data_IF_115969735971
#
_entry.id   IF_115969735971
#
_cell.length_a   1.000
_cell.length_b   1.000
_cell.length_c   1.000
_cell.angle_alpha   90.00
_cell.angle_beta   90.00
_cell.angle_gamma   90.00
#
_symmetry.space_group_name_H-M   'P 1'
#
loop_
_entity.id
_entity.type
_entity.pdbx_description
1 polymer ?
#
# COMPACT_ATOMS: atom_id res chain seq x y z
N UNK A 1 15.22 -10.28 10.05
CA UNK A 1 16.09 -8.86 9.39
C UNK A 1 16.70 -7.83 9.83
N UNK A 2 17.40 -7.47 9.44
CA UNK A 2 17.75 -6.25 10.35
C UNK A 2 17.75 -4.66 9.60
N UNK A 3 17.52 -4.92 8.44
CA UNK A 3 17.07 -3.61 7.51
C UNK A 3 15.72 -2.81 7.67
N UNK A 4 15.78 -1.80 7.24
CA UNK A 4 14.20 -1.21 7.41
C UNK A 4 13.41 -1.38 6.75
N UNK A 5 11.67 -1.97 6.58
CA UNK A 5 10.84 -2.01 5.51
C UNK A 5 10.00 -1.65 5.55
N UNK A 6 9.16 -1.17 4.50
CA UNK A 6 7.70 -0.79 4.87
C UNK A 6 6.84 -2.38 3.79
N UNK A 7 5.80 -2.19 4.38
CA UNK A 7 4.67 -2.90 3.96
C UNK A 7 3.83 -2.02 3.51
N UNK A 8 3.51 -2.10 2.44
CA UNK A 8 2.01 -1.22 1.25
C UNK A 8 1.23 -2.45 1.26
N UNK A 9 -0.19 -2.16 1.44
CA UNK A 9 -1.54 -2.83 1.54
C UNK A 9 -2.60 -2.61 1.04
N UNK A 10 -3.09 -3.14 0.03
CA UNK A 10 -4.46 -2.83 -0.35
C UNK A 10 -5.38 -4.06 0.25
N UNK A 11 -6.61 -3.68 0.67
CA UNK A 11 -7.19 -4.49 1.29
C UNK A 11 -8.63 -5.07 -0.04
N UNK A 12 -9.07 -6.10 0.18
CA UNK A 12 -10.25 -6.48 -0.72
C UNK A 12 -11.00 -7.33 0.67
N UNK A 13 -12.41 -7.32 0.34
CA UNK A 13 -13.42 -8.13 1.37
C UNK A 13 -13.11 -9.73 1.37
N UNK A 14 -12.19 -10.10 0.39
CA UNK A 14 -12.62 -11.56 0.27
C UNK A 14 -13.32 -12.67 -0.10
N UNK A 15 -14.30 -12.00 -0.13
CA UNK A 15 -15.96 -12.63 -0.64
C UNK A 15 -15.98 -12.90 -1.83
N UNK A 16 -15.28 -11.76 -2.94
CA UNK A 16 -15.42 -11.40 -4.02
C UNK A 16 -14.65 -11.64 -5.23
N UNK A 17 -14.33 -10.85 -6.66
CA UNK A 17 -13.31 -11.13 -7.13
C UNK A 17 -11.82 -10.45 -6.82
N UNK A 18 -11.64 -9.73 -6.36
CA UNK A 18 -11.16 -8.63 -5.76
C UNK A 18 -10.05 -9.68 -4.93
N UNK A 19 -8.83 -8.92 -4.91
CA UNK A 19 -7.76 -9.39 -4.00
C UNK A 19 -7.32 -8.60 -3.25
N UNK A 20 -7.02 -8.79 -2.29
CA UNK A 20 -6.08 -8.16 -0.81
C UNK A 20 -4.59 -8.40 -1.45
N UNK A 21 -3.67 -7.66 -1.48
CA UNK A 21 -2.37 -7.33 -1.68
C UNK A 21 -1.48 -7.14 -0.88
N UNK A 22 -0.42 -7.28 -0.87
CA UNK A 22 0.80 -6.09 0.03
C UNK A 22 2.30 -6.56 -0.86
N UNK A 23 2.69 -5.33 -0.71
CA UNK A 23 4.17 -5.77 -0.76
C UNK A 23 5.23 -5.18 -0.06
N UNK A 24 6.14 -5.92 0.23
CA UNK A 24 7.55 -5.17 1.18
C UNK A 24 8.68 -4.87 0.73
N UNK A 25 8.65 -3.49 0.40
CA UNK A 25 9.69 -2.75 0.00
C UNK A 25 10.90 -2.28 1.27
N UNK A 26 12.25 -2.88 0.76
CA UNK A 26 13.41 -2.90 1.67
C UNK A 26 14.22 -1.18 1.16
N UNK A 27 13.46 -0.03 2.15
CA UNK A 27 13.81 1.47 1.61
C UNK A 27 14.90 1.55 1.77
N UNK A 28 15.79 1.05 2.16
CA UNK A 28 17.34 1.68 2.02
C UNK A 28 17.90 1.41 0.72
N UNK A 29 17.63 0.27 0.25
CA UNK A 29 17.44 -0.10 -1.16
C UNK A 29 16.80 0.05 -2.21
N UNK A 30 15.58 0.57 -2.27
CA UNK A 30 14.30 0.65 -2.91
C UNK A 30 13.87 -0.80 -3.85
N UNK A 31 13.95 -1.49 -3.13
CA UNK A 31 13.90 -2.91 -3.44
C UNK A 31 12.33 -3.48 -3.18
N UNK A 32 12.07 -4.09 -4.16
CA UNK A 32 10.54 -5.09 -3.65
C UNK A 32 11.20 -6.42 -3.16
N UNK A 33 10.97 -7.01 -1.68
CA UNK A 33 11.70 -8.25 -1.62
C UNK A 33 10.23 -9.09 -1.53
N UNK A 34 9.09 -8.58 -1.24
CA UNK A 34 7.92 -9.76 -0.54
C UNK A 34 6.36 -8.85 -1.86
N UNK A 35 5.71 -9.96 -2.15
CA UNK A 35 4.66 -9.87 -3.03
C UNK A 35 3.89 -10.96 -2.63
N UNK A 36 2.54 -10.53 -2.06
CA UNK A 36 1.64 -11.14 -1.76
C UNK A 36 0.21 -11.11 -2.28
N UNK A 37 -0.62 -11.96 -2.87
CA UNK A 37 -1.82 -11.71 -3.63
C UNK A 37 -2.78 -12.88 -3.60
N UNK A 38 -4.12 -12.88 -2.38
CA UNK A 38 -4.51 -13.42 -2.42
C UNK A 38 -6.32 -13.38 -2.00
N UNK A 39 -7.01 -14.05 -1.76
CA UNK A 39 -8.70 -13.68 -1.45
C UNK A 39 -8.35 -14.36 0.20
N UNK A 40 -8.83 -13.34 1.27
CA UNK A 40 -8.81 -13.42 2.54
C UNK A 40 -9.59 -12.66 2.95
N UNK A 41 -10.32 -12.83 4.34
CA UNK A 41 -11.21 -11.89 5.20
C UNK A 41 -9.75 -10.92 5.93
N UNK A 42 -10.93 -9.93 5.77
CA UNK A 42 -10.39 -8.49 6.36
C UNK A 42 -9.47 -8.57 8.00
N UNK A 43 -10.05 -9.30 8.91
CA UNK A 43 -9.54 -10.21 9.68
C UNK A 43 -8.32 -10.61 9.89
N UNK A 44 -8.19 -11.84 9.14
CA UNK A 44 -7.20 -12.57 8.88
C UNK A 44 -6.20 -12.25 8.08
N UNK A 45 -6.38 -11.03 7.36
CA UNK A 45 -5.37 -10.26 6.89
C UNK A 45 -4.53 -9.14 7.48
N UNK A 46 -6.01 -8.25 8.71
CA UNK A 46 -4.67 -7.81 9.53
C UNK A 46 -4.06 -8.86 10.42
N UNK A 47 -4.26 -10.18 10.75
CA UNK A 47 -3.42 -11.00 11.40
C UNK A 47 -1.99 -10.99 10.91
N UNK A 48 -2.37 -11.44 9.91
CA UNK A 48 -1.05 -11.48 8.79
C UNK A 48 0.01 -10.48 8.53
N UNK A 49 -0.49 -9.60 8.46
CA UNK A 49 -0.04 -8.27 8.24
C UNK A 49 0.85 -7.75 9.40
N UNK A 50 -0.13 -7.81 10.57
CA UNK A 50 0.95 -7.95 11.95
C UNK A 50 2.01 -8.77 12.23
N UNK A 51 1.66 -10.12 11.94
CA UNK A 51 3.38 -10.63 11.90
C UNK A 51 4.22 -10.97 11.07
N UNK A 52 3.57 -10.86 9.91
CA UNK A 52 4.97 -9.78 8.51
C UNK A 52 5.26 -8.76 9.19
N UNK A 53 4.64 -7.48 9.49
CA UNK A 53 5.32 -6.12 10.35
C UNK A 53 6.31 -6.47 10.97
N UNK A 54 5.62 -7.22 12.07
CA UNK A 54 6.97 -7.69 13.46
C UNK A 54 8.16 -8.34 12.43
N UNK A 55 7.79 -9.51 11.43
CA UNK A 55 9.01 -10.17 11.07
C UNK A 55 10.05 -9.42 10.25
N UNK A 56 9.84 -8.44 9.74
CA UNK A 56 10.32 -7.32 9.11
C UNK A 56 10.83 -6.32 9.46
N UNK A 57 11.06 -6.41 10.67
CA UNK A 57 12.22 -5.62 11.97
C UNK A 57 10.80 -4.19 11.73
N UNK A 58 9.62 -4.50 12.41
CA UNK A 58 8.55 -3.72 12.98
C UNK A 58 8.51 -2.88 11.85
N UNK A 59 8.23 -3.38 10.22
CA UNK A 59 8.02 -2.80 8.93
C UNK A 59 7.07 -1.07 8.96
N UNK A 60 7.21 -0.34 8.83
CA UNK A 60 6.54 0.64 8.44
C UNK A 60 5.24 0.22 7.82
N UNK A 61 3.89 0.20 8.20
CA UNK A 61 2.70 -0.14 7.62
C UNK A 61 1.97 0.15 7.06
N UNK A 62 1.56 0.61 5.85
CA UNK A 62 0.92 1.03 5.34
C UNK A 62 -0.20 0.52 4.38
N UNK A 63 -1.66 0.93 5.26
CA UNK A 63 -2.94 0.13 4.96
C UNK A 63 -3.90 1.42 4.23
N UNK A 64 -4.63 0.90 2.89
CA UNK A 64 -5.17 1.30 2.74
C UNK A 64 -6.81 1.85 3.49
N UNK A 65 -6.93 2.92 3.78
CA UNK A 65 -7.71 2.97 4.94
C UNK A 65 -9.37 3.16 4.04
N UNK A 66 -9.40 3.22 2.85
CA UNK A 66 -11.21 2.88 1.75
C UNK A 66 -11.42 2.48 2.25
N UNK A 67 -13.11 2.72 2.50
CA UNK A 67 -14.38 1.52 2.88
C UNK A 67 -13.79 0.36 3.54
N UNK A 68 -13.43 -1.22 3.20
CA UNK A 68 -13.22 -1.80 3.63
C UNK A 68 -11.66 -2.07 4.23
N UNK A 69 -10.90 -1.46 4.46
CA UNK A 69 -9.02 -1.12 4.99
C UNK A 69 -9.58 -0.90 6.13
N UNK A 70 -10.51 -0.37 6.48
CA UNK A 70 -10.84 -0.24 8.10
C UNK A 70 -10.86 -1.41 9.06
N UNK A 71 -11.37 -2.41 8.52
CA UNK A 71 -11.86 -3.46 9.16
C UNK A 71 -10.01 -4.14 9.71
N UNK A 72 -9.59 -4.08 8.78
CA UNK A 72 -7.82 -4.58 8.68
C UNK A 72 -7.06 -3.70 9.48
N UNK A 73 -7.31 -2.16 9.44
CA UNK A 73 -6.32 -1.32 10.14
C UNK A 73 -7.16 -1.54 11.73
N UNK A 74 -8.45 -1.59 12.18
CA UNK A 74 -8.46 -2.10 13.56
C UNK A 74 -8.27 -3.32 13.97
N UNK A 75 -7.71 -4.05 13.27
CA UNK A 75 -7.09 -5.35 13.80
C UNK A 75 -5.44 -4.90 14.64
N UNK A 76 -4.64 -4.01 13.68
CA UNK A 76 -3.58 -3.65 13.90
C UNK A 76 -3.52 -3.06 15.13
N UNK A 77 -4.36 -2.00 14.90
CA UNK A 77 -5.02 -0.75 15.90
C UNK A 77 -4.73 -1.82 17.62
N UNK A 78 -5.52 -2.53 17.28
CA UNK A 78 -5.78 -3.58 18.73
C UNK A 78 -4.66 -4.57 19.45
N UNK A 79 -3.97 -4.74 18.13
CA UNK A 79 -2.78 -5.59 18.01
C UNK A 79 -1.62 -4.11 18.80
N UNK A 80 -1.85 -3.26 19.02
CA UNK A 80 -0.75 -2.37 19.03
C UNK A 80 0.34 -2.08 18.27
N UNK A 81 0.17 -2.18 16.73
CA UNK A 81 0.73 -2.80 16.09
C UNK A 81 2.44 -1.39 16.15
N UNK A 82 3.67 -1.48 15.96
CA UNK A 82 4.21 -0.40 16.51
C UNK A 82 4.34 0.80 16.23
N UNK A 83 4.38 0.87 14.46
CA UNK A 83 4.80 1.54 13.35
C UNK A 83 3.92 1.27 12.42
N UNK A 84 2.32 1.52 12.51
CA UNK A 84 1.44 2.33 11.67
C UNK A 84 1.45 3.67 11.10
N UNK A 85 1.63 3.80 9.63
CA UNK A 85 1.30 5.02 9.30
C UNK A 85 0.17 5.79 9.39
N UNK A 86 0.23 6.83 9.18
CA UNK A 86 -1.24 7.84 9.50
C UNK A 86 -0.71 8.82 8.34
N UNK A 87 -1.87 9.10 8.03
CA UNK A 87 -2.49 10.45 6.75
C UNK A 87 -2.96 11.30 7.30
N UNK A 88 -3.08 12.81 6.61
CA UNK A 88 -3.39 13.53 7.50
C UNK A 88 -5.21 13.86 7.02
N UNK A 89 -5.92 14.14 7.90
CA UNK A 89 -7.76 14.21 7.84
C UNK A 89 -8.20 15.19 6.51
N UNK A 90 -7.48 15.93 6.59
CA UNK A 90 -7.87 17.17 5.31
C UNK A 90 -6.60 18.10 5.39
N UNK A 91 -6.36 18.97 4.19
CA UNK A 91 -5.55 20.20 4.27
C UNK A 91 -4.93 19.87 2.92
N UNK A 92 -4.82 20.99 2.42
CA UNK A 92 -3.33 21.30 1.39
C UNK A 92 -2.79 19.99 1.59
N UNK A 93 -2.98 19.14 0.98
CA UNK A 93 -1.91 17.77 1.00
C UNK A 93 -1.32 17.74 -0.56
N UNK A 94 0.13 18.49 -0.21
CA UNK A 94 1.24 18.79 -0.84
C UNK A 94 2.27 16.97 -0.96
N UNK A 95 2.36 16.69 -2.27
CA UNK A 95 3.08 15.23 -2.58
C UNK A 95 3.65 15.35 -1.73
N UNK A 96 5.03 16.33 -0.94
CA UNK A 96 5.49 16.16 0.22
C UNK A 96 5.02 15.76 1.87
N UNK A 97 3.23 15.98 1.86
CA UNK A 97 2.81 16.05 3.05
C UNK A 97 2.92 13.81 3.24
N UNK A 98 2.40 13.20 1.94
CA UNK A 98 2.48 12.29 2.14
C UNK A 98 3.49 11.33 2.47
N UNK A 99 4.90 11.69 2.70
CA UNK A 99 5.79 11.29 2.78
C UNK A 99 6.74 11.61 3.87
N UNK A 100 6.39 12.31 5.03
CA UNK A 100 6.64 12.60 6.31
C UNK A 100 5.76 11.53 7.18
N UNK A 101 6.42 11.20 8.23
CA UNK A 101 6.29 10.27 9.10
C UNK A 101 5.36 11.07 9.86
N UNK A 102 3.94 10.77 10.34
CA UNK A 102 3.28 11.64 11.34
C UNK A 102 3.39 10.63 12.27
N UNK A 103 3.25 11.70 13.44
CA UNK A 103 2.18 11.02 14.97
C UNK A 103 1.17 10.88 15.13
N UNK A 104 0.98 9.99 15.69
CA UNK A 104 -0.69 9.91 15.96
C UNK A 104 -0.87 11.32 16.64
N UNK A 105 -2.61 11.57 16.00
CA UNK A 105 -2.61 13.56 16.31
C UNK A 105 -3.98 13.53 16.19
N UNK A 106 -4.85 14.58 16.81
CA UNK A 106 -6.38 14.57 16.53
C UNK A 106 -6.84 14.70 15.20
N UNK A 107 -5.33 15.17 14.38
CA UNK A 107 -5.96 15.51 13.14
C UNK A 107 -5.59 14.41 12.13
N UNK A 108 -4.51 13.52 12.26
CA UNK A 108 -4.34 12.03 11.78
C UNK A 108 -5.39 11.06 11.76
N UNK A 109 -5.03 10.22 10.55
CA UNK A 109 -6.42 8.89 10.38
C UNK A 109 -5.50 7.61 10.00
N UNK A 110 -5.18 6.89 10.68
CA UNK A 110 -4.15 5.46 10.35
C UNK A 110 -4.32 5.41 8.91
N UNK A 111 -3.51 4.30 8.48
CA UNK A 111 -3.63 4.20 7.12
C UNK A 111 -3.68 5.26 5.98
N UNK A 112 -3.36 5.16 4.87
CA UNK A 112 -3.29 5.88 3.44
C UNK A 112 -4.93 6.27 3.23
N UNK A 113 -4.64 7.25 2.72
CA UNK A 113 -6.40 7.27 1.85
C UNK A 113 -5.99 7.70 0.39
N UNK A 114 -6.14 6.88 -0.66
CA UNK A 114 -6.60 6.49 -1.68
C UNK A 114 -7.43 7.61 -2.27
N UNK A 115 -7.28 8.31 -3.18
CA UNK A 115 -8.27 9.28 -3.30
C UNK A 115 -8.29 9.56 -5.03
N UNK A 116 -9.65 10.23 -5.60
CA UNK A 116 -9.02 10.62 -7.32
C UNK A 116 -8.30 11.69 -7.06
N UNK A 117 -7.61 12.70 -6.22
CA UNK A 117 -6.69 13.49 -6.65
C UNK A 117 -5.16 12.66 -5.78
N UNK A 118 -5.19 11.84 -5.07
CA UNK A 118 -3.96 10.97 -5.25
C UNK A 118 -3.66 10.15 -5.80
N UNK A 119 -4.62 9.15 -6.21
CA UNK A 119 -4.28 8.19 -7.31
C UNK A 119 -3.05 8.63 -8.22
N UNK A 120 -3.52 9.74 -8.92
CA UNK A 120 -2.59 10.16 -10.22
C UNK A 120 -1.41 10.32 -9.50
N UNK A 121 -1.17 11.26 -8.31
CA UNK A 121 -0.02 11.52 -7.91
C UNK A 121 1.00 10.30 -7.54
N UNK A 122 0.54 9.31 -6.77
CA UNK A 122 1.33 7.72 -6.21
C UNK A 122 1.89 7.41 -7.79
N UNK A 123 0.70 7.77 -8.57
CA UNK A 123 1.24 6.48 -10.10
C UNK A 123 2.17 7.22 -10.53
N UNK A 124 2.09 8.92 -10.99
CA UNK A 124 3.29 9.23 -11.59
C UNK A 124 4.78 9.48 -10.80
N UNK A 125 4.45 8.90 -9.06
CA UNK A 125 5.94 9.04 -8.77
C UNK A 125 6.11 7.84 -9.03
N UNK A 126 5.49 6.95 -8.81
CA UNK A 126 5.88 5.25 -8.98
C UNK A 126 6.55 5.45 -10.78
N UNK A 127 5.70 5.79 -11.55
CA UNK A 127 6.51 6.19 -12.99
C UNK A 127 7.59 6.51 -13.10
N UNK A 128 8.14 7.36 -12.49
CA UNK A 128 8.93 8.43 -12.41
C UNK A 128 10.12 7.72 -11.61
N UNK A 129 10.05 6.99 -10.54
CA UNK A 129 11.21 5.49 -9.78
C UNK A 129 11.41 4.94 -11.24
N UNK A 130 9.98 4.42 -12.01
CA UNK A 130 10.79 3.52 -12.61
C UNK A 130 11.35 3.52 -13.50
N UNK A 131 11.23 5.26 -14.21
CA UNK A 131 11.98 5.19 -15.71
C UNK A 131 13.38 5.58 -15.33
N UNK A 132 13.11 6.18 -13.85
CA UNK A 132 14.84 6.76 -12.74
C UNK A 132 15.50 5.27 -12.73
N UNK A 133 15.35 4.23 -12.62
CA UNK A 133 15.51 3.12 -12.36
C UNK A 133 15.35 3.11 -10.68
N UNK A 134 14.86 4.15 -9.95
CA UNK A 134 15.16 4.44 -8.40
C UNK A 134 14.75 3.22 -7.64
N UNK A 135 13.55 1.80 -8.25
CA UNK A 135 12.98 0.97 -7.65
C UNK A 135 13.32 0.10 -8.49
N UNK A 136 13.49 -1.36 -7.65
CA UNK A 136 13.14 -2.33 -8.45
C UNK A 136 12.53 -3.13 -7.97
N UNK A 137 11.66 -3.62 -8.98
CA UNK A 137 10.38 -4.71 -9.14
C UNK A 137 10.59 -5.89 -9.59
N UNK A 138 10.80 -7.00 -8.39
CA UNK A 138 11.34 -8.49 -8.96
C UNK A 138 10.68 -9.44 -9.18
N UNK A 139 9.39 -9.04 -8.60
CA UNK A 139 7.96 -9.78 -8.72
C UNK A 139 7.30 -10.12 -10.27
N UNK A 140 7.17 -10.98 -10.70
CA UNK A 140 6.95 -11.13 -12.03
C UNK A 140 5.34 -10.75 -12.29
N UNK A 141 4.15 -11.12 -11.51
CA UNK A 141 3.01 -11.01 -10.73
C UNK A 141 3.17 -9.40 -11.08
N UNK A 142 3.54 -8.47 -10.53
CA UNK A 142 3.36 -6.85 -10.19
C UNK A 142 3.99 -6.52 -11.79
N UNK A 143 4.66 -7.05 -12.42
CA UNK A 143 5.03 -6.90 -13.73
C UNK A 143 4.47 -6.87 -14.84
N UNK A 144 3.33 -8.01 -14.58
CA UNK A 144 2.73 -8.27 -15.62
C UNK A 144 1.17 -7.12 -15.37
N UNK A 145 1.10 -7.02 -14.14
CA UNK A 145 -0.35 -6.29 -13.75
C UNK A 145 0.03 -4.43 -14.51
N UNK A 146 1.29 -3.98 -14.33
CA UNK A 146 2.05 -2.95 -14.47
C UNK A 146 1.94 -3.07 -16.38
N UNK A 147 2.04 -3.88 -16.69
CA UNK A 147 1.81 -4.26 -18.33
C UNK A 147 0.80 -3.84 -18.76
N UNK A 148 -0.68 -3.89 -18.52
CA UNK A 148 -2.02 -3.77 -18.70
C UNK A 148 -2.10 -2.57 -17.80
N UNK A 149 -1.35 -2.25 -17.22
CA UNK A 149 -1.93 -0.44 -16.33
C UNK A 149 -1.78 0.35 -17.05
N UNK A 150 -3.14 1.23 -17.77
CA UNK A 150 -3.07 2.32 -18.49
C UNK A 150 -3.66 3.57 -17.69
N UNK A 151 -3.28 5.00 -18.61
CA UNK A 151 -3.71 5.82 -18.41
C UNK A 151 -5.31 5.92 -19.39
N UNK A 152 -6.67 5.47 -19.14
CA UNK A 152 -8.02 6.09 -19.78
C UNK A 152 -8.49 7.60 -18.86
N UNK A 153 -9.19 8.17 -20.24
CA UNK A 153 -9.72 9.76 -19.67
C UNK A 153 -9.03 10.00 -18.32
N UNK A 154 -7.42 10.46 -18.61
CA UNK A 154 -7.39 11.04 -17.53
C UNK A 154 -7.13 9.78 -15.50
N UNK A 155 -7.32 9.17 -16.05
CA UNK A 155 -7.23 7.92 -14.86
C UNK A 155 -6.63 7.11 -15.11
N UNK A 156 -5.30 6.56 -14.04
CA UNK A 156 -4.68 5.46 -13.92
C UNK A 156 -5.88 4.01 -13.83
N UNK A 157 -5.48 3.30 -14.62
CA UNK A 157 -6.20 1.92 -14.47
C UNK A 157 -6.11 0.84 -14.94
N UNK A 158 -5.70 -0.50 -14.54
CA UNK A 158 -5.99 -1.49 -15.41
C UNK A 158 -7.26 -1.40 -16.39
N UNK A 159 -6.40 -1.95 -17.46
CA UNK A 159 -7.08 -2.37 -18.77
C UNK A 159 -8.61 -3.49 -18.37
N UNK A 160 -9.95 -3.14 -19.19
CA UNK A 160 -10.70 -4.46 -18.91
C UNK A 160 -10.45 -4.95 -18.78
N UNK A 161 -10.53 -6.10 -18.14
CA UNK A 161 -10.39 -8.05 -17.63
C UNK A 161 -8.79 -8.00 -17.25
N UNK A 162 -8.10 -6.98 -16.81
CA UNK A 162 -7.13 -6.99 -15.71
C UNK A 162 -7.36 -6.49 -14.31
N UNK A 163 -6.24 -6.83 -13.66
CA UNK A 163 -6.82 -6.43 -12.50
C UNK A 163 -5.57 -5.36 -11.79
N UNK A 164 -5.62 -4.41 -11.15
CA UNK A 164 -4.39 -3.86 -10.51
C UNK A 164 -4.17 -3.92 -9.23
N UNK A 165 -4.16 -4.82 -8.30
CA UNK A 165 -4.51 -4.88 -7.41
C UNK A 165 -2.78 -4.80 -6.57
N UNK A 166 -1.85 -5.54 -7.34
CA UNK A 166 -0.84 -5.33 -7.07
C UNK A 166 0.28 -3.85 -7.66
N UNK A 167 -0.49 -3.16 -8.47
CA UNK A 167 -0.25 -1.90 -8.67
C UNK A 167 -0.31 -1.05 -7.54
N UNK A 168 -1.60 -0.90 -6.95
CA UNK A 168 -2.22 -0.16 -5.97
C UNK A 168 -1.58 -0.50 -4.55
#
# INVERSE_FOLDING_TARGET
>A
YSRTYMVVADVARGDGKDYSAFHIIDIENNVQVVEYKGQIGTKEYGELLYRIGIEYNNALMVVENANIGWATLQVLIDSNYPNLYYSPKSGNITADSYFTKYENNANMIPGFTMSLKTRPLVIGKLDAYMREKSIIIQCKRTMEELRTFIWKNGRPEAQLGYNDDLVM
#
